data_IF_347371319733
#
_entry.id   IF_347371319733
#
_cell.length_a   1.000
_cell.length_b   1.000
_cell.length_c   1.000
_cell.angle_alpha   90.00
_cell.angle_beta   90.00
_cell.angle_gamma   90.00
#
_symmetry.space_group_name_H-M   'P 1'
#
loop_
_entity.id
_entity.type
_entity.pdbx_description
1 polymer ?
#
# COMPACT_ATOMS: atom_id res chain seq x y z
N UNK A 1 9.85 -6.56 -4.60
CA UNK A 1 8.90 -7.06 -4.74
C UNK A 1 7.80 -5.85 -4.50
N UNK A 2 6.70 -6.39 -5.51
CA UNK A 2 5.62 -5.57 -5.05
C UNK A 2 4.92 -5.19 -3.50
N UNK A 3 3.89 -5.05 -3.28
CA UNK A 3 3.07 -5.00 -1.94
C UNK A 3 2.45 -6.84 -1.51
N UNK A 4 1.72 -6.89 -2.77
CA UNK A 4 1.31 -8.30 -2.61
C UNK A 4 2.35 -9.26 -2.37
N UNK A 5 3.43 -9.36 -3.14
CA UNK A 5 4.57 -10.46 -2.50
C UNK A 5 5.37 -10.08 -1.17
N UNK A 6 5.27 -8.79 -0.65
CA UNK A 6 5.66 -8.34 0.36
C UNK A 6 4.82 -8.63 1.00
N UNK A 7 3.52 -8.70 1.50
CA UNK A 7 2.20 -9.05 2.02
C UNK A 7 2.93 -10.75 2.33
N UNK A 8 3.07 -11.57 1.15
CA UNK A 8 2.93 -12.78 1.39
C UNK A 8 4.24 -13.27 2.32
N UNK A 9 5.26 -12.72 1.93
CA UNK A 9 6.59 -13.06 2.75
C UNK A 9 6.49 -12.72 4.55
N UNK A 10 5.73 -11.51 4.47
CA UNK A 10 4.98 -10.67 5.84
C UNK A 10 4.26 -12.16 6.31
N UNK A 11 3.20 -12.67 5.81
CA UNK A 11 2.73 -13.64 6.64
C UNK A 11 3.26 -15.36 6.89
N UNK A 12 4.18 -15.13 5.98
CA UNK A 12 5.18 -16.54 6.19
C UNK A 12 6.07 -16.41 7.40
N UNK A 13 6.78 -15.33 7.55
CA UNK A 13 7.83 -15.01 8.25
C UNK A 13 6.68 -15.55 9.72
N UNK A 14 5.73 -14.37 9.97
CA UNK A 14 4.73 -14.47 10.95
C UNK A 14 4.57 -15.93 11.38
N UNK A 15 4.42 -16.79 10.50
CA UNK A 15 3.68 -18.16 10.57
C UNK A 15 5.18 -18.62 11.41
N UNK A 16 6.60 -18.70 10.90
CA UNK A 16 7.79 -19.01 11.49
C UNK A 16 8.23 -18.04 12.56
N UNK A 17 7.83 -17.76 13.33
CA UNK A 17 7.90 -16.21 14.16
C UNK A 17 8.82 -15.71 14.43
N UNK A 18 9.48 -15.32 12.79
CA UNK A 18 10.66 -14.54 12.07
C UNK A 18 9.94 -13.04 12.13
N UNK A 19 10.66 -12.30 13.13
CA UNK A 19 10.77 -11.10 13.09
C UNK A 19 11.22 -10.21 11.91
N UNK A 20 10.32 -9.35 10.71
CA UNK A 20 10.97 -9.13 10.04
C UNK A 20 9.76 -7.34 9.38
N UNK A 21 10.36 -6.25 9.15
CA UNK A 21 9.81 -5.48 8.40
C UNK A 21 9.97 -5.22 7.24
N UNK A 22 9.76 -4.61 6.07
CA UNK A 22 9.86 -3.70 5.09
C UNK A 22 9.19 -2.33 4.89
N UNK A 23 10.03 -1.77 4.28
CA UNK A 23 9.36 -0.52 3.93
C UNK A 23 9.47 0.04 2.62
N UNK A 24 7.83 0.48 1.94
CA UNK A 24 7.87 0.37 0.77
C UNK A 24 7.05 1.72 0.34
N UNK A 25 7.25 2.16 -1.04
CA UNK A 25 7.27 2.74 -1.57
C UNK A 25 5.81 3.13 -2.57
N UNK A 26 4.78 4.05 -2.74
CA UNK A 26 4.24 4.05 -3.77
C UNK A 26 4.87 4.42 -5.07
N UNK A 27 4.19 3.21 -6.01
CA UNK A 27 5.23 3.65 -7.44
C UNK A 27 4.47 5.13 -8.33
N UNK A 28 5.39 5.88 -8.50
CA UNK A 28 4.83 7.41 -8.44
C UNK A 28 4.83 7.38 -10.12
N UNK A 29 5.33 6.38 -11.15
CA UNK A 29 5.94 6.35 -12.21
C UNK A 29 4.33 6.24 -13.30
N UNK A 30 3.21 5.89 -12.70
CA UNK A 30 2.49 5.51 -13.43
C UNK A 30 1.23 6.70 -13.77
N UNK A 31 0.79 6.49 -14.72
CA UNK A 31 -0.32 7.95 -14.91
C UNK A 31 -1.48 7.59 -14.37
N UNK A 32 -1.86 6.52 -14.18
CA UNK A 32 -2.64 6.46 -13.13
C UNK A 32 -2.88 6.31 -11.88
N UNK A 33 -3.52 7.49 -10.85
CA UNK A 33 -3.02 7.02 -9.15
C UNK A 33 -3.35 5.72 -8.91
N UNK A 34 -3.15 4.94 -8.17
CA UNK A 34 -3.00 3.54 -7.47
C UNK A 34 -2.34 3.38 -6.36
N UNK A 35 -2.64 3.95 -5.07
CA UNK A 35 -2.31 3.63 -3.62
C UNK A 35 -1.43 2.15 -3.17
N UNK A 36 -1.96 1.36 -3.73
CA UNK A 36 -1.71 -0.08 -3.98
C UNK A 36 -0.45 -0.46 -4.79
N UNK A 37 0.25 0.40 -5.69
CA UNK A 37 0.98 -0.27 -6.07
C UNK A 37 2.27 0.20 -5.69
N UNK A 38 2.87 -0.90 -5.14
CA UNK A 38 3.96 -0.49 -3.94
C UNK A 38 5.28 -1.10 -4.51
N UNK A 39 6.49 -0.58 -4.28
CA UNK A 39 7.89 -1.54 -4.11
C UNK A 39 8.49 -1.43 -2.62
N UNK A 40 8.89 -2.48 -2.60
CA UNK A 40 9.70 -2.61 -1.51
C UNK A 40 11.00 -1.46 -1.78
N UNK A 41 11.66 -1.21 -0.98
CA UNK A 41 12.73 -0.21 -0.90
C UNK A 41 14.00 -0.14 0.46
N UNK A 42 15.05 0.09 -0.15
CA UNK A 42 15.88 0.04 1.31
C UNK A 42 15.47 1.30 2.06
N UNK A 43 15.40 0.85 3.59
CA UNK A 43 15.45 2.07 4.36
C UNK A 43 15.96 3.51 3.82
N UNK A 44 17.19 3.78 3.78
CA UNK A 44 17.79 4.94 3.25
C UNK A 44 17.06 5.53 1.61
N UNK A 45 16.12 4.63 1.18
CA UNK A 45 15.32 4.86 0.11
C UNK A 45 13.88 4.74 0.14
N UNK A 46 13.47 5.48 1.53
CA UNK A 46 12.00 5.04 1.59
C UNK A 46 11.59 7.14 1.86
N UNK A 47 10.43 6.68 1.22
CA UNK A 47 9.73 8.51 1.12
C UNK A 47 9.26 8.54 2.16
N UNK A 48 9.55 10.25 2.83
CA UNK A 48 9.21 10.01 4.08
C UNK A 48 7.84 11.10 4.29
N UNK A 49 7.21 11.32 3.25
CA UNK A 49 5.77 12.22 2.91
C UNK A 49 4.73 10.98 2.58
N UNK A 50 5.19 9.64 2.08
CA UNK A 50 4.03 8.62 1.60
C UNK A 50 4.96 7.74 1.61
N UNK A 51 4.74 6.66 2.44
CA UNK A 51 5.61 5.26 2.50
C UNK A 51 4.59 4.12 3.57
N UNK A 52 4.53 3.34 3.07
CA UNK A 52 4.46 1.87 3.70
C UNK A 52 5.07 1.29 4.71
N UNK A 53 5.22 0.69 5.67
CA UNK A 53 5.78 -0.23 6.45
C UNK A 53 4.81 -1.60 6.70
N UNK A 54 5.62 -2.74 5.63
CA UNK A 54 4.91 -3.89 6.86
C UNK A 54 6.06 -4.68 7.71
N UNK A 55 4.60 -5.66 8.30
CA UNK A 55 5.58 -6.04 9.75
C UNK A 55 4.77 -7.74 9.88
N UNK A 56 5.52 -8.39 10.90
CA UNK A 56 4.88 -9.28 10.81
C UNK A 56 3.51 -8.89 11.60
N UNK A 57 3.72 -7.79 12.72
CA UNK A 57 2.32 -7.17 13.05
C UNK A 57 1.26 -6.64 13.02
N UNK A 58 1.69 -6.36 11.56
CA UNK A 58 0.49 -5.27 10.71
C UNK A 58 1.18 -4.41 9.75
N UNK A 59 0.48 -3.62 9.22
CA UNK A 59 0.82 -2.77 8.30
C UNK A 59 0.63 -1.24 8.71
N UNK A 60 1.78 -0.28 8.95
CA UNK A 60 1.42 1.31 9.01
C UNK A 60 1.63 2.20 7.26
N UNK A 61 0.77 2.87 6.85
CA UNK A 61 0.74 3.65 6.19
C UNK A 61 0.46 5.08 6.59
N UNK A 62 2.32 5.78 6.43
CA UNK A 62 3.04 7.25 6.79
C UNK A 62 2.50 7.64 5.68
N UNK A 63 1.67 9.54 6.16
CA UNK A 63 1.55 9.97 5.29
C UNK A 63 1.74 11.75 6.09
N UNK A 64 1.92 12.40 5.10
CA UNK A 64 2.47 14.08 4.96
C UNK A 64 3.36 14.05 6.70
N UNK A 65 4.53 13.65 5.75
CA UNK A 65 5.54 13.92 7.22
C UNK A 65 5.25 13.51 8.32
N UNK A 66 5.07 11.94 8.64
CA UNK A 66 4.51 11.52 9.84
C UNK A 66 3.62 11.85 10.92
N UNK A 67 2.72 12.84 10.37
CA UNK A 67 1.63 13.40 11.16
C UNK A 67 0.45 12.26 11.01
N UNK A 68 0.26 12.07 10.04
CA UNK A 68 -1.19 11.10 9.76
C UNK A 68 -0.26 9.42 9.55
N UNK A 69 -0.45 8.39 10.78
CA UNK A 69 -0.42 7.07 10.45
C UNK A 69 -1.90 6.52 10.51
N UNK A 70 -1.90 5.52 9.36
CA UNK A 70 -2.66 5.16 9.54
C UNK A 70 -2.33 3.60 9.94
N UNK A 71 -2.99 2.65 10.98
CA UNK A 71 -2.54 1.15 10.90
C UNK A 71 -3.60 0.32 10.59
N UNK A 72 -3.53 -0.47 9.78
CA UNK A 72 -4.41 -1.75 9.33
C UNK A 72 -3.55 -2.98 9.24
N UNK A 73 -4.62 -3.79 9.76
CA UNK A 73 -4.34 -5.66 10.04
C UNK A 73 -3.79 -6.00 8.29
N UNK A 74 -3.08 -7.01 8.52
CA UNK A 74 -2.38 -7.97 7.38
C UNK A 74 -3.59 -8.13 6.49
N UNK A 75 -4.58 -8.71 7.02
CA UNK A 75 -5.98 -9.21 6.03
C UNK A 75 -6.46 -7.99 5.72
N UNK A 76 -6.90 -6.83 6.52
CA UNK A 76 -7.44 -5.78 6.18
C UNK A 76 -6.93 -4.79 5.18
N UNK A 77 -5.36 -4.69 4.73
CA UNK A 77 -4.83 -4.05 3.96
C UNK A 77 -4.84 -4.89 2.66
N UNK A 78 -5.29 -6.22 2.63
CA UNK A 78 -4.73 -6.99 1.12
C UNK A 78 -6.52 -7.11 0.70
N UNK A 79 -7.70 -7.13 1.59
CA UNK A 79 -8.96 -6.76 1.25
C UNK A 79 -9.27 -5.54 0.75
N UNK A 80 -8.62 -4.40 0.86
CA UNK A 80 -8.20 -2.71 0.79
C UNK A 80 -8.12 -2.63 -0.98
N UNK A 81 -6.47 -3.19 -0.93
CA UNK A 81 -6.17 -2.96 -2.18
C UNK A 81 -7.17 -4.31 -3.33
N UNK A 82 -7.28 -5.61 -3.05
CA UNK A 82 -8.14 -6.06 -3.75
C UNK A 82 -9.31 -4.93 -4.00
N UNK A 83 -10.03 -4.68 -3.30
CA UNK A 83 -11.37 -3.66 -3.23
C UNK A 83 -11.14 -2.18 -4.07
N UNK A 84 -10.38 -1.46 -4.17
CA UNK A 84 -9.79 -0.82 -4.94
C UNK A 84 -9.42 -1.39 -6.51
N UNK A 85 -8.53 -2.33 -6.59
CA UNK A 85 -8.51 -2.80 -8.29
C UNK A 85 -9.70 -3.24 -8.54
N UNK A 86 -10.96 -4.11 -7.86
CA UNK A 86 -11.95 -4.21 -8.12
C UNK A 86 -12.84 -3.00 -9.17
N UNK A 87 -13.12 -1.83 -7.77
CA UNK A 87 -13.69 -0.76 -8.02
C UNK A 87 -13.10 0.31 -9.38
N UNK A 88 -11.41 -0.03 -9.75
CA UNK A 88 -11.31 0.56 -11.21
C UNK A 88 -11.64 -0.40 -11.92
N UNK A 89 -12.47 -1.73 -12.05
CA UNK A 89 -12.66 -2.04 -12.83
C UNK A 89 -14.54 -1.49 -13.40
N UNK A 90 -14.84 -1.13 -12.87
CA UNK A 90 -16.07 -0.25 -12.92
C UNK A 90 -16.07 1.04 -13.45
N UNK A 91 -16.27 1.56 -14.71
CA UNK A 91 -16.24 3.03 -15.42
C UNK A 91 -16.83 3.96 -14.03
N UNK A 92 -17.72 3.76 -13.63
CA UNK A 92 -18.63 4.57 -12.55
C UNK A 92 -17.47 5.47 -11.75
N UNK A 93 -16.44 4.35 -11.06
CA UNK A 93 -15.72 4.58 -9.87
C UNK A 93 -14.30 5.21 -10.71
N UNK A 94 -13.99 4.46 -11.85
CA UNK A 94 -12.62 4.52 -12.49
C UNK A 94 -12.53 6.22 -12.79
N UNK A 95 -13.50 6.31 -13.23
CA UNK A 95 -13.73 7.93 -13.74
C UNK A 95 -14.39 8.71 -13.01
N UNK A 96 -14.26 8.57 -12.00
CA UNK A 96 -15.46 9.57 -11.18
C UNK A 96 -14.52 10.62 -11.13
N UNK A 97 -13.34 10.90 -10.70
CA UNK A 97 -12.21 12.24 -10.67
C UNK A 97 -12.46 12.41 -11.82
N UNK A 98 -12.27 11.98 -13.08
CA UNK A 98 -12.37 12.73 -14.02
C UNK A 98 -13.74 13.63 -14.18
N UNK A 99 -14.96 12.69 -14.32
CA UNK A 99 -16.26 13.43 -14.53
C UNK A 99 -16.84 14.39 -12.83
N UNK A 100 -16.50 14.18 -12.00
CA UNK A 100 -16.36 15.19 -11.00
C UNK A 100 -15.88 16.99 -11.34
N UNK A 101 -14.63 16.85 -12.56
CA UNK A 101 -13.94 17.57 -12.66
C UNK A 101 -14.63 18.52 -13.69
N UNK A 102 -15.62 18.17 -14.63
CA UNK A 102 -16.35 18.70 -15.11
C UNK A 102 -17.76 18.73 -15.40
N UNK A 103 -17.92 18.39 -14.11
CA UNK A 103 -20.14 18.42 -13.61
C UNK A 103 -20.02 19.57 -12.01
#
# INVERSE_FOLDING_TARGET
MNGFETLIDVVQRRHLGKLQRYFLNVVSTNRHFNPYDLITVPDNKVNPENHYVFSVFGILHVRQSGQEVEFLELAEWYRHAKLWHACQQIPFFRDYLVRKQFN
#
